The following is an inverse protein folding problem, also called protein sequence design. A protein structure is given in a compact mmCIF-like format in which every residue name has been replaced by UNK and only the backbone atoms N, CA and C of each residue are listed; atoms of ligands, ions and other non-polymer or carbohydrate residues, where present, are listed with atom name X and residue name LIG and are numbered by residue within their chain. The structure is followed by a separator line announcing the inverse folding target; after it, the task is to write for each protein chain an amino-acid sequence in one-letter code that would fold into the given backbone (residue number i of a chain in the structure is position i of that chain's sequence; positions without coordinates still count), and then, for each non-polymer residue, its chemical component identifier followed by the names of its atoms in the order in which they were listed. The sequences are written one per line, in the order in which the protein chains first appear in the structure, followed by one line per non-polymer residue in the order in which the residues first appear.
data_IF_547233960453
#
_entry.id   IF_547233960453
#
_cell.length_a   1.000
_cell.length_b   1.000
_cell.length_c   1.000
_cell.angle_alpha   90.00
_cell.angle_beta   90.00
_cell.angle_gamma   90.00
#
_symmetry.space_group_name_H-M   'P 1'
#
loop_
_entity.id
_entity.type
_entity.pdbx_description
1 polymer ?
#
# COMPACT_ATOMS: atom_id res chain seq x y z
N UNK A 1 14.31 -25.41 26.41
CA UNK A 1 14.89 -24.57 26.16
C UNK A 1 13.45 -23.53 25.20
N UNK A 2 12.98 -22.94 25.69
CA UNK A 2 11.97 -21.86 24.97
C UNK A 2 12.34 -20.80 24.71
N UNK A 3 11.92 -21.22 22.93
CA UNK A 3 12.34 -20.16 22.18
C UNK A 3 11.26 -18.72 22.13
N UNK A 4 12.04 -18.43 22.16
CA UNK A 4 10.92 -16.86 22.18
C UNK A 4 11.05 -16.32 21.22
N UNK A 5 10.20 -17.13 20.02
CA UNK A 5 10.22 -16.38 18.64
C UNK A 5 9.72 -15.17 18.34
N UNK A 6 9.72 -14.00 17.95
CA UNK A 6 9.04 -13.04 17.60
C UNK A 6 7.91 -13.32 16.41
N UNK A 7 6.83 -13.52 16.84
CA UNK A 7 5.63 -13.61 15.59
C UNK A 7 5.81 -11.47 15.25
N UNK A 8 5.61 -11.92 13.91
CA UNK A 8 5.55 -10.35 13.28
C UNK A 8 4.20 -10.33 12.85
N UNK A 9 3.39 -9.61 14.14
CA UNK A 9 1.94 -9.31 13.49
C UNK A 9 1.49 -7.91 13.04
N UNK A 10 1.05 -8.54 11.63
CA UNK A 10 0.53 -7.51 10.51
C UNK A 10 -0.44 -7.26 10.75
N UNK A 11 -1.61 -6.71 11.57
CA UNK A 11 -2.63 -6.22 11.12
C UNK A 11 -3.33 -4.98 10.43
N UNK A 12 -3.88 -6.13 8.88
CA UNK A 12 -4.47 -5.25 7.97
C UNK A 12 -6.00 -4.83 8.39
N UNK A 13 -5.70 -3.63 8.18
CA UNK A 13 -7.22 -3.02 8.30
C UNK A 13 -7.83 -2.60 6.73
N UNK A 14 -8.74 -3.28 6.33
CA UNK A 14 -9.57 -2.31 5.51
C UNK A 14 -9.30 -0.98 5.39
N UNK A 15 -8.59 -0.02 4.51
CA UNK A 15 -8.52 1.30 4.21
C UNK A 15 -10.03 1.91 3.90
N UNK A 16 -10.57 2.71 5.41
CA UNK A 16 -12.07 3.47 4.80
C UNK A 16 -11.19 4.66 4.28
N UNK A 17 -12.00 5.15 3.80
CA UNK A 17 -11.63 5.58 2.22
C UNK A 17 -11.25 7.24 2.37
N UNK A 18 -10.61 7.45 3.71
CA UNK A 18 -9.45 8.37 4.07
C UNK A 18 -8.32 7.74 4.91
N UNK A 19 -7.34 8.04 4.77
CA UNK A 19 -5.97 7.68 5.44
C UNK A 19 -5.75 8.72 6.13
N UNK A 20 -6.32 8.46 7.61
CA UNK A 20 -5.84 9.00 8.75
C UNK A 20 -4.21 8.98 9.11
N UNK A 21 -3.08 9.26 9.50
CA UNK A 21 -1.87 9.24 9.67
C UNK A 21 -2.10 8.24 11.03
N UNK A 22 -1.11 7.50 11.14
CA UNK A 22 -0.64 7.08 12.10
C UNK A 22 0.17 7.46 13.12
N UNK A 23 -0.14 8.38 14.20
CA UNK A 23 0.75 8.61 15.48
C UNK A 23 0.22 9.68 16.54
N UNK A 24 -0.83 9.45 17.29
CA UNK A 24 -0.98 10.48 18.57
C UNK A 24 -1.03 9.74 19.24
N UNK A 25 -0.45 10.09 20.47
CA UNK A 25 -0.53 8.75 21.62
C UNK A 25 -1.89 9.28 21.96
N UNK A 26 -2.73 8.51 23.45
CA UNK A 26 -3.65 8.98 23.77
C UNK A 26 -4.03 10.08 24.26
N UNK A 27 -5.00 10.93 24.52
CA UNK A 27 -5.07 11.70 25.53
C UNK A 27 -5.50 11.37 26.42
N UNK A 28 -5.34 11.60 28.07
CA UNK A 28 -5.89 11.13 28.81
C UNK A 28 -7.05 11.36 28.98
N UNK A 29 -8.67 11.00 29.92
CA UNK A 29 -9.95 10.98 29.67
C UNK A 29 -9.90 12.26 30.67
N UNK A 30 -10.07 13.27 30.33
CA UNK A 30 -11.09 14.57 30.79
C UNK A 30 -12.22 13.78 31.32
N UNK A 31 -12.85 13.74 33.07
CA UNK A 31 -13.92 13.43 32.77
C UNK A 31 -14.90 14.51 32.60
N UNK A 32 -15.99 14.63 32.97
CA UNK A 32 -17.61 16.04 32.39
C UNK A 32 -17.11 17.00 33.25
N UNK A 33 -17.29 18.05 32.36
CA UNK A 33 -18.36 19.64 32.99
C UNK A 33 -19.20 19.66 32.26
N UNK A 34 -20.35 19.34 32.95
CA UNK A 34 -21.46 19.84 32.56
C UNK A 34 -21.79 20.98 33.14
N UNK A 35 -21.86 22.09 32.74
CA UNK A 35 -23.03 23.41 32.87
C UNK A 35 -23.71 24.20 32.15
N UNK A 36 -24.82 24.11 33.02
CA UNK A 36 -25.87 24.73 32.17
C UNK A 36 -25.92 26.06 31.91
N UNK A 37 -27.17 27.01 31.08
CA UNK A 37 -27.58 28.02 30.75
C UNK A 37 -25.95 29.16 30.24
N UNK A 38 -26.81 30.48 29.28
CA UNK A 38 -28.43 30.45 28.87
C UNK A 38 -28.46 31.55 27.73
N UNK A 39 -29.42 31.88 27.18
CA UNK A 39 -29.70 32.66 25.73
C UNK A 39 -29.67 34.04 26.30
N UNK A 40 -28.94 34.67 24.58
CA UNK A 40 -29.63 36.17 24.34
C UNK A 40 -28.96 35.95 22.92
N UNK A 41 -29.69 35.54 21.79
CA UNK A 41 -30.05 36.68 20.94
C UNK A 41 -29.51 37.99 20.28
N UNK A 42 -29.33 38.28 19.46
CA UNK A 42 -30.06 37.96 17.91
C UNK A 42 -29.40 38.59 16.83
N UNK A 43 -29.91 38.28 15.91
CA UNK A 43 -29.70 39.19 13.89
C UNK A 43 -28.35 39.16 13.37
N UNK A 44 -28.90 38.94 12.02
CA UNK A 44 -28.60 39.33 10.81
C UNK A 44 -28.04 38.92 10.00
N UNK A 45 -28.37 37.93 9.03
CA UNK A 45 -28.09 37.76 7.34
C UNK A 45 -27.28 38.46 6.85
N UNK A 46 -26.83 37.77 5.39
CA UNK A 46 -26.44 38.02 4.51
C UNK A 46 -24.78 39.06 3.97
N UNK A 47 -23.66 38.42 3.75
CA UNK A 47 -23.82 38.94 2.05
C UNK A 47 -22.65 38.00 1.54
N UNK A 48 -22.61 37.68 0.28
CA UNK A 48 -21.93 36.61 -0.46
C UNK A 48 -20.45 37.08 -1.11
N UNK A 49 -19.25 36.56 -1.15
CA UNK A 49 -18.72 36.88 -2.22
C UNK A 49 -17.59 37.57 -2.10
N UNK A 50 -16.42 37.12 -1.33
CA UNK A 50 -14.85 37.26 -1.55
C UNK A 50 -13.95 36.66 -1.12
N UNK A 51 -13.45 35.34 -1.90
CA UNK A 51 -12.01 34.91 -1.29
C UNK A 51 -10.85 35.55 -1.55
N UNK A 52 -10.33 35.87 -0.01
CA UNK A 52 -9.28 36.15 0.15
C UNK A 52 -7.78 35.21 -0.11
N UNK A 53 -7.49 35.07 -1.25
CA UNK A 53 -6.41 34.48 -1.28
C UNK A 53 -5.12 35.09 -0.56
N UNK A 54 -4.37 34.70 0.11
CA UNK A 54 -3.40 35.00 1.39
C UNK A 54 -2.13 34.45 0.58
N UNK A 55 -1.04 35.11 1.00
CA UNK A 55 0.02 34.35 0.21
C UNK A 55 1.03 33.50 1.69
N UNK A 56 1.95 33.12 1.25
CA UNK A 56 1.97 31.72 2.14
C UNK A 56 3.31 31.79 3.33
N UNK A 57 3.65 32.86 3.76
CA UNK A 57 4.30 32.62 4.78
C UNK A 57 3.51 32.61 6.30
N UNK A 58 2.34 32.53 6.22
CA UNK A 58 1.50 32.01 7.54
C UNK A 58 1.27 30.60 7.91
N UNK A 59 2.00 29.74 7.64
CA UNK A 59 2.06 28.02 7.61
C UNK A 59 3.05 27.81 8.66
N UNK A 60 4.08 28.43 8.55
CA UNK A 60 5.74 28.47 9.58
C UNK A 60 5.58 29.73 10.54
N UNK A 61 5.01 29.15 11.45
CA UNK A 61 5.21 30.04 12.95
C UNK A 61 3.88 29.93 13.98
N UNK A 62 4.43 28.99 14.87
CA UNK A 62 3.96 28.76 16.37
C UNK A 62 3.88 30.11 17.34
N UNK A 63 3.08 30.07 17.58
CA UNK A 63 3.09 31.23 18.96
C UNK A 63 2.29 30.41 20.18
N UNK A 64 2.86 29.97 20.98
CA UNK A 64 2.44 29.95 22.53
C UNK A 64 3.34 31.21 23.33
N UNK A 65 2.49 31.70 24.01
CA UNK A 65 2.72 32.62 25.12
C UNK A 65 3.70 33.87 25.08
N UNK A 66 3.67 34.93 24.95
CA UNK A 66 3.82 35.58 26.36
C UNK A 66 4.89 36.97 26.70
N UNK A 67 4.72 38.18 26.22
CA UNK A 67 5.27 39.22 27.01
C UNK A 67 4.56 40.05 26.35
N UNK A 68 3.79 41.09 27.00
CA UNK A 68 3.05 42.34 27.16
C UNK A 68 3.92 43.36 26.23
N UNK A 69 2.87 44.34 25.55
CA UNK A 69 2.67 45.65 25.95
C UNK A 69 1.53 46.56 25.68
N UNK A 70 1.05 47.30 26.71
CA UNK A 70 -0.36 47.89 26.84
C UNK A 70 -0.59 49.47 26.20
N UNK A 71 -1.46 49.15 25.76
CA UNK A 71 -1.84 50.53 24.37
C UNK A 71 -1.59 52.12 25.02
N UNK A 72 -1.48 52.58 24.09
CA UNK A 72 -1.96 54.17 23.88
C UNK A 72 -1.97 55.44 25.20
N UNK A 73 -1.75 56.24 24.91
CA UNK A 73 -1.95 57.52 23.74
C UNK A 73 -1.24 58.48 23.59
N UNK A 74 -1.16 59.33 22.63
CA UNK A 74 -0.46 60.33 22.35
C UNK A 74 -1.22 61.75 22.57
N UNK A 75 -0.34 62.61 23.28
CA UNK A 75 -0.47 64.33 23.11
C UNK A 75 1.07 65.09 23.55
N UNK A 76 1.05 66.14 22.81
CA UNK A 76 1.54 67.72 22.52
C UNK A 76 2.55 68.25 23.55
N UNK A 77 3.60 68.77 22.90
CA UNK A 77 4.23 69.62 24.04
C UNK A 77 5.58 69.82 24.85
N UNK A 78 6.59 69.92 24.47
CA UNK A 78 7.71 71.57 24.33
C UNK A 78 8.85 71.00 23.92
N UNK A 79 9.45 71.60 23.08
CA UNK A 79 10.95 71.89 22.32
C UNK A 79 12.28 71.58 23.63
N UNK A 80 13.37 70.97 23.26
CA UNK A 80 14.27 72.02 23.28
C UNK A 80 15.40 70.96 22.65
N UNK A 81 16.21 71.70 21.26
CA UNK A 81 17.31 72.27 20.52
C UNK A 81 18.66 71.38 21.15
N UNK A 82 19.15 70.64 20.29
CA UNK A 82 20.27 70.04 20.30
C UNK A 82 21.00 70.77 19.10
N UNK A 83 21.55 71.52 18.75
CA UNK A 83 22.34 72.14 17.34
C UNK A 83 22.64 71.44 16.02
N UNK A 84 22.15 71.95 14.73
CA UNK A 84 22.10 71.07 13.91
C UNK A 84 23.98 71.98 13.48
N UNK A 85 24.78 71.37 12.80
CA UNK A 85 25.05 71.85 11.76
C UNK A 85 24.86 70.83 10.41
N UNK A 86 24.51 71.51 9.31
CA UNK A 86 24.72 70.77 7.84
C UNK A 86 24.24 70.16 7.50
N UNK A 87 22.72 70.71 6.18
CA UNK A 87 22.02 69.20 5.50
C UNK A 87 22.73 68.09 4.74
N UNK A 88 22.41 67.14 4.33
CA UNK A 88 22.79 66.44 3.40
C UNK A 88 21.72 65.42 3.13
N UNK A 89 21.02 65.52 2.43
CA UNK A 89 20.21 64.43 2.06
C UNK A 89 20.29 62.99 1.95
N UNK A 90 20.20 62.24 2.77
CA UNK A 90 20.46 60.69 2.94
C UNK A 90 19.44 59.85 2.67
N UNK A 91 18.85 60.18 1.01
CA UNK A 91 17.68 59.45 0.46
C UNK A 91 17.86 57.97 0.84
N UNK A 92 16.76 57.34 0.93
CA UNK A 92 16.42 56.46 1.28
C UNK A 92 16.38 55.54 -0.16
N UNK A 93 17.95 54.90 -0.28
CA UNK A 93 18.81 54.90 -1.27
C UNK A 93 17.45 53.27 -1.47
N UNK A 94 16.86 53.28 -2.00
CA UNK A 94 15.73 52.18 -2.70
C UNK A 94 16.53 51.51 -3.27
N UNK A 95 17.21 49.95 -2.83
CA UNK A 95 18.02 48.89 -3.72
C UNK A 95 17.21 49.03 -5.17
N UNK A 96 17.92 49.72 -5.95
CA UNK A 96 17.24 49.54 -7.16
C UNK A 96 18.07 48.76 -8.00
N UNK A 97 17.59 46.82 -7.31
CA UNK A 97 18.80 46.12 -8.12
C UNK A 97 18.68 46.17 -9.41
N UNK A 98 20.11 46.92 -9.84
CA UNK A 98 20.40 46.76 -11.31
C UNK A 98 19.68 45.45 -12.17
N UNK A 99 18.80 46.10 -13.16
CA UNK A 99 17.92 45.11 -13.72
C UNK A 99 19.30 43.57 -14.38
N UNK A 100 20.84 44.07 -14.67
CA UNK A 100 22.15 43.60 -14.97
C UNK A 100 21.79 42.59 -13.97
N UNK A 101 22.26 42.90 -12.97
CA UNK A 101 22.79 41.93 -11.65
C UNK A 101 21.86 40.96 -11.70
N UNK A 102 20.58 41.65 -11.83
CA UNK A 102 19.43 40.15 -11.70
C UNK A 102 19.43 39.26 -12.92
N UNK A 103 19.54 39.79 -14.47
CA UNK A 103 19.79 39.25 -15.58
C UNK A 103 21.09 38.41 -15.30
N UNK A 104 22.33 38.85 -14.96
CA UNK A 104 23.39 37.95 -14.64
C UNK A 104 23.20 36.78 -13.65
N UNK A 105 22.70 36.74 -12.70
CA UNK A 105 22.09 35.58 -12.12
C UNK A 105 21.09 34.98 -12.85
N UNK A 106 20.38 35.00 -13.44
CA UNK A 106 19.16 34.30 -14.19
C UNK A 106 20.30 33.35 -15.28
N UNK A 107 21.30 34.16 -15.88
CA UNK A 107 22.04 33.59 -17.47
C UNK A 107 22.51 32.23 -16.29
N UNK A 108 23.53 33.00 -15.32
CA UNK A 108 24.22 31.83 -14.42
C UNK A 108 23.52 30.65 -13.45
N UNK A 109 22.39 30.80 -13.20
CA UNK A 109 21.60 29.93 -12.61
C UNK A 109 20.91 28.97 -13.53
N UNK A 110 20.52 29.77 -14.79
CA UNK A 110 19.75 28.11 -15.91
C UNK A 110 20.75 27.12 -15.90
N UNK A 111 21.90 27.39 -16.34
CA UNK A 111 22.27 26.19 -16.93
C UNK A 111 22.92 25.88 -15.42
N UNK A 112 23.25 26.36 -14.82
CA UNK A 112 23.53 24.96 -13.33
C UNK A 112 22.01 24.26 -13.14
N UNK A 113 20.99 24.67 -12.89
CA UNK A 113 19.50 23.81 -12.80
C UNK A 113 19.57 22.83 -14.05
N UNK A 114 19.70 23.50 -15.42
CA UNK A 114 19.61 22.45 -16.18
C UNK A 114 20.80 21.31 -16.01
N UNK A 115 22.50 21.92 -15.95
CA UNK A 115 23.73 20.89 -15.64
C UNK A 115 22.59 19.56 -14.54
N UNK A 116 22.41 20.46 -13.14
CA UNK A 116 21.90 19.18 -12.34
C UNK A 116 20.53 18.41 -12.56
N UNK A 117 19.69 19.03 -13.79
CA UNK A 117 18.56 18.18 -13.87
C UNK A 117 19.51 16.74 -14.82
N UNK A 118 20.15 17.51 -15.78
CA UNK A 118 20.54 16.58 -16.36
C UNK A 118 21.68 15.06 -15.75
N UNK A 119 22.30 16.16 -14.73
CA UNK A 119 22.91 14.96 -14.02
C UNK A 119 22.49 14.19 -12.87
N UNK A 120 21.28 14.63 -12.80
CA UNK A 120 19.72 14.16 -11.90
C UNK A 120 19.44 12.94 -12.64
N UNK A 121 19.08 13.26 -13.93
CA UNK A 121 18.69 11.97 -15.24
C UNK A 121 19.71 11.07 -15.38
N UNK A 122 20.86 11.36 -15.67
CA UNK A 122 21.70 10.15 -15.77
C UNK A 122 22.16 9.04 -14.50
N UNK A 123 22.10 9.73 -13.33
CA UNK A 123 22.14 8.95 -11.91
C UNK A 123 20.56 8.26 -12.11
N UNK A 124 19.89 8.98 -12.21
CA UNK A 124 18.38 7.77 -12.11
C UNK A 124 18.27 6.95 -13.21
N UNK A 125 19.43 7.31 -14.35
CA UNK A 125 19.17 5.96 -15.89
C UNK A 125 20.48 5.13 -15.31
N UNK A 126 20.94 5.48 -14.75
CA UNK A 126 22.61 4.87 -14.51
C UNK A 126 21.84 3.81 -13.74
N UNK A 127 21.41 4.16 -12.50
CA UNK A 127 20.01 3.09 -11.56
C UNK A 127 19.17 2.80 -11.96
N UNK A 128 19.00 2.55 -12.68
CA UNK A 128 17.52 2.41 -13.66
C UNK A 128 16.75 2.81 -12.46
N UNK A 129 16.49 3.58 -12.16
CA UNK A 129 15.14 3.79 -11.04
C UNK A 129 14.51 4.22 -11.75
N UNK A 130 13.36 3.78 -12.15
CA UNK A 130 11.91 4.52 -13.36
C UNK A 130 10.71 4.80 -11.52
N UNK A 131 10.44 5.93 -11.73
CA UNK A 131 9.33 6.89 -11.02
C UNK A 131 8.09 6.38 -11.70
N UNK A 132 7.35 5.42 -11.17
CA UNK A 132 6.04 5.76 -12.08
C UNK A 132 5.08 6.52 -11.00
N UNK A 133 4.72 7.92 -12.25
CA UNK A 133 3.81 8.93 -11.78
C UNK A 133 2.18 8.37 -11.95
N UNK A 134 1.76 7.49 -12.54
CA UNK A 134 0.66 6.97 -12.74
C UNK A 134 0.05 7.45 -11.29
N UNK A 135 -1.36 7.79 -11.18
CA UNK A 135 -1.81 7.46 -9.54
C UNK A 135 -2.36 6.01 -9.22
N UNK A 136 -2.38 5.29 -10.46
CA UNK A 136 -2.33 3.44 -10.25
C UNK A 136 -1.29 2.72 -10.48
N UNK A 137 0.09 3.41 -10.49
CA UNK A 137 1.32 2.54 -10.57
C UNK A 137 1.63 1.46 -11.31
N UNK A 138 0.48 2.10 -12.77
CA UNK A 138 0.33 0.39 -13.87
C UNK A 138 1.50 -0.06 -14.41
N UNK A 139 2.71 0.67 -14.51
CA UNK A 139 4.03 0.59 -15.16
C UNK A 139 5.25 0.20 -14.15
N UNK A 140 4.72 -0.14 -12.98
CA UNK A 140 5.55 -1.29 -11.96
C UNK A 140 5.17 -1.90 -11.35
N UNK A 141 5.92 -3.28 -11.83
CA UNK A 141 5.81 -4.51 -10.67
C UNK A 141 5.24 -4.47 -9.27
N UNK A 142 4.41 -5.45 -9.12
CA UNK A 142 3.81 -5.51 -7.79
C UNK A 142 5.37 -5.87 -6.57
N UNK A 143 4.81 -5.67 -5.45
CA UNK A 143 5.84 -5.99 -4.74
C UNK A 143 6.16 -7.41 -4.19
N UNK A 144 5.00 -7.89 -4.76
CA UNK A 144 5.49 -9.37 -4.83
C UNK A 144 5.95 -10.18 -5.91
N UNK A 145 5.94 -9.80 -6.87
CA UNK A 145 6.47 -9.89 -8.16
C UNK A 145 7.69 -9.57 -8.08
N UNK A 146 8.32 -8.77 -7.28
CA UNK A 146 9.39 -8.25 -6.97
C UNK A 146 10.23 -9.59 -6.13
N UNK A 147 9.48 -10.00 -5.13
CA UNK A 147 10.03 -10.78 -3.94
C UNK A 147 10.43 -12.21 -5.14
N UNK A 148 9.51 -12.36 -6.27
CA UNK A 148 9.39 -13.97 -6.66
C UNK A 148 10.51 -13.53 -7.59
N UNK A 149 10.83 -12.61 -8.43
CA UNK A 149 12.12 -12.30 -9.44
C UNK A 149 13.48 -12.12 -8.71
N UNK A 150 13.25 -11.58 -7.46
CA UNK A 150 14.52 -11.56 -6.63
C UNK A 150 14.81 -13.30 -5.77
N UNK A 151 13.96 -13.85 -5.92
CA UNK A 151 14.54 -15.27 -5.31
C UNK A 151 14.44 -16.20 -6.38
N UNK A 152 14.30 -16.11 -7.61
CA UNK A 152 14.39 -17.10 -8.41
C UNK A 152 15.68 -18.02 -8.46
N UNK A 153 15.26 -19.40 -8.23
CA UNK A 153 16.61 -20.10 -7.75
C UNK A 153 17.77 -20.85 -9.33
N UNK A 154 16.56 -20.66 -10.31
CA UNK A 154 16.98 -20.94 -11.37
C UNK A 154 16.38 -20.85 -12.77
N UNK A 155 17.68 -20.61 -13.92
CA UNK A 155 17.39 -19.75 -14.85
C UNK A 155 16.04 -19.87 -15.69
N UNK A 156 15.13 -19.33 -16.02
CA UNK A 156 14.25 -19.21 -16.78
C UNK A 156 14.58 -18.85 -18.29
N UNK A 157 13.88 -19.45 -19.14
CA UNK A 157 13.49 -18.91 -20.82
C UNK A 157 11.67 -18.72 -20.98
N UNK A 158 11.73 -17.66 -20.82
CA UNK A 158 10.07 -16.96 -21.35
C UNK A 158 10.07 -16.60 -23.31
N UNK A 159 9.23 -17.50 -24.17
CA UNK A 159 8.93 -17.56 -25.13
C UNK A 159 7.81 -17.20 -25.77
N UNK A 160 7.63 -15.81 -26.17
CA UNK A 160 6.78 -14.50 -26.32
C UNK A 160 6.49 -15.11 -27.86
N UNK A 161 5.34 -15.76 -28.08
CA UNK A 161 4.22 -16.10 -29.44
C UNK A 161 3.83 -14.95 -29.90
N UNK A 162 4.50 -14.00 -30.72
CA UNK A 162 3.32 -12.91 -30.91
C UNK A 162 2.84 -12.78 -32.16
N UNK A 163 2.00 -11.99 -32.74
CA UNK A 163 1.83 -11.62 -34.25
C UNK A 163 2.41 -10.04 -34.27
N UNK A 164 2.63 -9.87 -35.51
CA UNK A 164 3.14 -8.29 -35.97
C UNK A 164 1.97 -7.55 -35.39
N UNK A 165 1.14 -7.13 -36.05
CA UNK A 165 -0.64 -6.37 -35.59
C UNK A 165 -1.38 -6.66 -34.93
N UNK A 166 -0.65 -7.33 -33.94
CA UNK A 166 -1.99 -7.08 -32.86
C UNK A 166 -1.30 -6.41 -31.58
N UNK A 167 -2.47 -5.36 -31.64
CA UNK A 167 -2.60 -3.93 -30.08
C UNK A 167 -1.88 -4.60 -28.77
N UNK A 168 -2.07 -5.67 -28.19
CA UNK A 168 -1.79 -6.49 -26.98
C UNK A 168 -0.06 -6.66 -27.05
N UNK A 169 0.97 -6.40 -28.28
CA UNK A 169 2.14 -6.75 -28.22
C UNK A 169 2.63 -5.92 -27.31
N UNK A 170 2.12 -4.45 -27.17
CA UNK A 170 2.55 -3.62 -26.46
C UNK A 170 2.67 -3.56 -25.04
N UNK A 171 1.38 -4.13 -24.40
CA UNK A 171 0.90 -4.56 -22.78
C UNK A 171 2.63 -5.83 -22.97
N UNK A 172 2.50 -6.49 -23.43
CA UNK A 172 3.07 -7.87 -23.35
C UNK A 172 4.77 -7.50 -23.23
N UNK A 173 5.12 -6.96 -24.04
CA UNK A 173 6.36 -6.23 -24.27
C UNK A 173 7.06 -5.70 -23.35
N UNK A 174 5.97 -5.29 -22.68
CA UNK A 174 6.23 -3.76 -21.88
C UNK A 174 6.63 -4.87 -20.30
N UNK A 175 5.48 -6.05 -20.16
CA UNK A 175 5.96 -6.67 -18.85
C UNK A 175 6.93 -7.59 -18.89
N UNK A 176 7.33 -8.48 -19.97
CA UNK A 176 8.50 -8.80 -20.33
C UNK A 176 9.87 -8.35 -19.83
N UNK A 177 9.71 -7.10 -20.67
CA UNK A 177 11.01 -5.69 -20.28
C UNK A 177 11.11 -5.46 -18.62
N UNK A 178 9.82 -5.48 -18.23
CA UNK A 178 10.05 -5.03 -16.78
C UNK A 178 10.44 -6.93 -16.33
N UNK A 179 9.70 -7.32 -16.10
CA UNK A 179 10.49 -8.53 -15.69
C UNK A 179 11.75 -8.94 -15.64
N UNK A 180 12.43 -8.84 -17.29
CA UNK A 180 14.14 -9.64 -17.62
C UNK A 180 14.83 -8.26 -17.38
N UNK A 181 14.42 -6.82 -16.69
CA UNK A 181 15.29 -5.68 -15.49
C UNK A 181 15.07 -6.16 -14.14
N UNK A 182 14.04 -7.08 -13.93
CA UNK A 182 14.15 -6.90 -12.81
C UNK A 182 14.99 -8.19 -12.25
N UNK A 183 15.01 -9.18 -13.16
CA UNK A 183 16.21 -10.45 -13.02
C UNK A 183 16.74 -11.00 -13.98
N UNK A 184 18.17 -10.67 -13.88
CA UNK A 184 18.82 -11.37 -14.44
C UNK A 184 19.07 -13.02 -15.06
N UNK A 185 18.05 -13.74 -14.31
CA UNK A 185 18.12 -15.09 -14.60
C UNK A 185 16.89 -15.53 -15.61
N UNK A 186 16.11 -14.54 -16.01
CA UNK A 186 15.07 -14.50 -16.98
C UNK A 186 15.45 -13.85 -18.07
N UNK A 187 15.28 -15.16 -19.31
CA UNK A 187 15.51 -14.61 -20.48
C UNK A 187 14.47 -14.57 -21.10
N UNK A 188 13.96 -13.89 -22.27
CA UNK A 188 13.43 -13.39 -23.00
C UNK A 188 13.38 -13.48 -24.48
N UNK A 189 12.62 -14.10 -25.02
CA UNK A 189 12.41 -14.45 -26.39
C UNK A 189 11.59 -13.99 -27.40
N UNK A 190 11.15 -13.32 -27.94
CA UNK A 190 10.16 -12.50 -28.52
C UNK A 190 10.08 -13.17 -30.44
N UNK A 191 8.91 -14.04 -30.63
CA UNK A 191 9.23 -14.92 -31.74
C UNK A 191 7.52 -14.72 -32.50
N UNK A 192 7.89 -14.60 -33.80
CA UNK A 192 6.56 -14.24 -34.99
C UNK A 192 6.18 -15.46 -35.12
N UNK A 193 5.10 -15.76 -34.63
CA UNK A 193 4.24 -16.78 -34.94
C UNK A 193 4.08 -16.78 -36.57
N UNK A 194 3.90 -16.04 -37.28
CA UNK A 194 3.80 -16.36 -38.74
C UNK A 194 4.93 -16.34 -39.51
N UNK A 195 6.10 -15.93 -38.97
CA UNK A 195 7.66 -16.28 -39.26
C UNK A 195 8.12 -17.36 -39.18
N UNK A 196 7.72 -18.05 -37.99
CA UNK A 196 8.13 -19.19 -37.66
C UNK A 196 7.31 -20.54 -36.94
N UNK A 197 5.89 -20.95 -38.03
CA UNK A 197 5.36 -21.58 -37.75
C UNK A 197 5.78 -22.90 -37.04
N UNK A 198 7.00 -23.38 -37.86
CA UNK A 198 7.07 -24.81 -37.44
C UNK A 198 7.61 -24.92 -36.11
N UNK A 199 8.33 -23.73 -35.82
CA UNK A 199 8.56 -23.47 -33.95
C UNK A 199 7.49 -23.33 -33.11
N UNK A 200 6.70 -22.67 -33.70
CA UNK A 200 5.35 -22.67 -32.66
C UNK A 200 4.46 -23.84 -32.34
N UNK A 201 4.72 -24.82 -33.32
CA UNK A 201 3.62 -26.48 -33.72
C UNK A 201 4.46 -27.22 -32.99
N UNK A 202 5.78 -26.59 -32.70
CA UNK A 202 7.32 -27.84 -31.72
C UNK A 202 6.45 -27.76 -30.09
N UNK A 203 6.14 -25.92 -30.08
CA UNK A 203 6.00 -25.85 -28.24
C UNK A 203 4.52 -26.15 -28.01
N UNK A 204 3.84 -26.74 -29.26
CA UNK A 204 2.72 -26.78 -29.00
C UNK A 204 1.54 -25.54 -28.97
N UNK A 205 2.40 -24.37 -29.67
CA UNK A 205 1.46 -23.27 -29.51
C UNK A 205 0.22 -23.13 -30.26
N UNK A 206 -1.19 -22.81 -29.91
CA UNK A 206 -2.52 -22.95 -31.01
C UNK A 206 -3.05 -21.53 -30.75
N UNK A 207 -2.63 -20.37 -29.62
CA UNK A 207 -3.48 -19.07 -30.02
C UNK A 207 -1.88 -18.79 -29.75
N UNK A 208 -2.61 -17.48 -30.35
CA UNK A 208 -2.05 -16.06 -30.64
C UNK A 208 -1.65 -15.35 -29.39
N UNK A 209 -0.45 -14.72 -29.15
CA UNK A 209 -0.28 -14.34 -27.69
C UNK A 209 0.18 -15.30 -26.49
N UNK A 210 0.59 -16.51 -27.00
CA UNK A 210 0.90 -17.23 -26.23
C UNK A 210 2.17 -17.12 -25.82
N UNK A 211 2.42 -17.43 -24.43
CA UNK A 211 3.76 -17.39 -23.68
C UNK A 211 4.37 -18.99 -23.33
N UNK A 212 5.34 -18.76 -23.26
CA UNK A 212 5.89 -20.62 -22.91
C UNK A 212 6.67 -20.16 -21.93
N UNK A 213 6.73 -20.46 -20.81
CA UNK A 213 8.08 -20.36 -19.81
C UNK A 213 8.62 -21.67 -19.55
N UNK A 214 10.14 -21.93 -19.99
CA UNK A 214 11.09 -23.03 -19.74
C UNK A 214 11.97 -22.65 -18.61
N UNK A 215 12.15 -23.99 -17.76
CA UNK A 215 13.36 -24.08 -16.84
C UNK A 215 13.39 -25.49 -16.35
N UNK A 216 14.57 -25.79 -16.36
CA UNK A 216 15.19 -26.96 -16.11
C UNK A 216 14.51 -28.49 -16.63
N UNK A 217 13.69 -28.29 -17.85
CA UNK A 217 13.35 -29.42 -18.46
C UNK A 217 11.49 -29.31 -18.29
N UNK A 218 11.37 -28.39 -17.30
CA UNK A 218 10.10 -28.07 -16.82
C UNK A 218 9.36 -27.13 -18.22
N UNK A 219 7.85 -27.02 -18.21
CA UNK A 219 7.14 -26.27 -19.65
C UNK A 219 6.19 -25.38 -18.97
N UNK A 220 5.81 -24.23 -19.08
CA UNK A 220 4.36 -23.99 -18.78
C UNK A 220 4.05 -23.10 -19.58
N UNK A 221 2.99 -23.44 -20.32
CA UNK A 221 2.18 -22.50 -21.53
C UNK A 221 1.24 -22.08 -21.39
N UNK A 222 0.57 -20.67 -20.83
CA UNK A 222 -0.43 -19.97 -21.19
C UNK A 222 -0.36 -19.06 -21.93
N UNK A 223 -2.23 -18.51 -22.58
CA UNK A 223 -2.70 -17.65 -22.93
C UNK A 223 -2.80 -16.14 -22.34
N UNK A 224 -3.01 -15.52 -23.01
CA UNK A 224 -3.37 -13.96 -22.11
C UNK A 224 -2.56 -13.64 -21.21
N UNK A 225 -1.51 -13.10 -21.77
CA UNK A 225 -0.41 -12.97 -20.51
C UNK A 225 -0.50 -11.64 -19.39
N UNK A 226 -0.96 -12.03 -18.11
CA UNK A 226 -0.94 -10.67 -17.09
C UNK A 226 0.55 -11.07 -16.21
N UNK A 227 0.32 -10.53 -15.53
CA UNK A 227 1.81 -10.06 -14.23
C UNK A 227 1.33 -11.68 -13.29
N UNK A 228 -0.14 -11.80 -12.83
CA UNK A 228 -0.32 -12.56 -11.82
C UNK A 228 0.14 -14.10 -12.53
N UNK A 229 -0.32 -14.65 -13.77
CA UNK A 229 0.10 -15.78 -14.77
C UNK A 229 1.44 -16.00 -14.80
N UNK A 230 2.40 -14.92 -15.39
CA UNK A 230 3.32 -14.65 -15.70
C UNK A 230 4.20 -15.60 -14.40
N UNK A 231 3.81 -14.99 -13.27
CA UNK A 231 4.78 -15.04 -12.11
C UNK A 231 4.44 -16.67 -11.53
N UNK A 232 3.32 -16.66 -11.86
CA UNK A 232 2.30 -17.98 -10.96
C UNK A 232 3.21 -19.40 -11.89
N UNK A 233 3.36 -19.03 -13.22
CA UNK A 233 3.87 -20.40 -14.58
C UNK A 233 6.04 -19.90 -14.24
N UNK A 234 6.44 -18.77 -14.04
CA UNK A 234 7.54 -18.70 -13.02
C UNK A 234 7.93 -19.70 -12.09
N UNK A 235 6.91 -19.58 -11.02
CA UNK A 235 6.94 -20.36 -9.83
C UNK A 235 6.87 -21.98 -10.12
N UNK A 236 5.86 -22.31 -11.14
CA UNK A 236 5.28 -23.53 -11.53
C UNK A 236 6.84 -24.52 -12.17
N UNK A 237 7.73 -23.45 -12.67
CA UNK A 237 8.55 -24.42 -13.68
C UNK A 237 9.96 -23.91 -12.49
N UNK A 238 10.11 -23.25 -11.91
CA UNK A 238 11.22 -23.24 -10.95
C UNK A 238 11.20 -23.88 -9.43
N UNK A 239 9.67 -23.69 -8.82
CA UNK A 239 9.63 -24.69 -7.50
C UNK A 239 9.18 -26.23 -7.88
N UNK A 240 9.72 -27.22 -7.36
CA UNK A 240 9.94 -28.72 -7.31
C UNK A 240 7.58 -28.82 -6.60
N UNK A 241 7.47 -27.95 -5.76
CA UNK A 241 6.23 -27.91 -4.82
C UNK A 241 5.25 -26.84 -4.64
N UNK A 242 4.61 -26.78 -4.55
CA UNK A 242 3.20 -25.59 -4.30
C UNK A 242 2.96 -25.36 -2.87
N UNK A 243 3.34 -24.40 -2.34
CA UNK A 243 2.99 -24.13 -1.47
C UNK A 243 1.50 -24.32 -0.90
N UNK A 244 1.29 -25.31 0.71
CA UNK A 244 0.32 -25.46 0.90
C UNK A 244 -0.82 -24.17 1.96
N UNK A 245 -2.22 -23.85 1.70
CA UNK A 245 -3.06 -22.95 2.96
C UNK A 245 -3.49 -24.11 3.06
N UNK A 246 -3.82 -24.16 4.82
CA UNK A 246 -4.41 -24.62 4.83
C UNK A 246 -5.83 -23.84 5.56
N UNK A 247 -7.10 -24.49 5.00
CA UNK A 247 -8.47 -23.55 5.42
C UNK A 247 -9.03 -24.75 5.95
N UNK A 248 -8.88 -23.38 8.25
CA UNK A 248 -10.26 -24.21 8.61
C UNK A 248 -11.66 -24.87 8.82
N UNK A 249 -12.36 -25.70 8.95
CA UNK A 249 -13.52 -26.43 8.76
C UNK A 249 -14.06 -27.06 10.52
N UNK A 250 -15.07 -26.46 10.38
CA UNK A 250 -15.91 -27.09 11.44
C UNK A 250 -16.72 -26.69 12.30
N UNK A 251 -16.20 -25.34 12.19
CA UNK A 251 -16.79 -24.07 13.19
C UNK A 251 -17.92 -22.77 12.42
N UNK A 252 -17.86 -23.69 11.66
CA UNK A 252 -19.27 -22.56 10.20
C UNK A 252 -18.46 -21.12 10.07
N UNK A 253 -16.87 -21.71 9.51
CA UNK A 253 -15.98 -20.61 8.71
C UNK A 253 -16.75 -20.60 7.19
N UNK A 254 -15.79 -19.42 6.66
CA UNK A 254 -16.56 -19.37 5.11
C UNK A 254 -15.88 -20.42 4.35
N UNK A 255 -17.13 -20.93 3.33
CA UNK A 255 -17.03 -21.89 2.36
C UNK A 255 -15.67 -22.04 1.31
N UNK A 256 -15.03 -22.46 1.22
CA UNK A 256 -14.61 -22.36 -0.12
C UNK A 256 -14.74 -22.93 -1.42
N UNK A 257 -15.60 -23.68 -1.32
CA UNK A 257 -16.90 -23.59 -2.73
C UNK A 257 -17.67 -22.74 -2.83
N UNK A 258 -18.67 -21.70 -2.14
CA UNK A 258 -19.54 -20.98 -1.85
C UNK A 258 -18.87 -19.78 -2.82
N UNK A 259 -19.85 -19.69 -3.77
CA UNK A 259 -19.74 -18.12 -4.29
C UNK A 259 -20.63 -16.78 -3.58
N UNK A 260 -21.63 -17.46 -2.44
CA UNK A 260 -22.34 -16.22 -1.72
C UNK A 260 -21.29 -15.29 -1.11
N UNK A 261 -21.89 -14.02 -1.37
CA UNK A 261 -21.14 -12.94 -0.97
C UNK A 261 -20.96 -12.69 -0.03
N UNK A 262 -21.55 -12.81 1.68
CA UNK A 262 -21.41 -12.79 2.79
C UNK A 262 -20.50 -13.88 3.44
N UNK A 263 -20.05 -15.09 3.36
CA UNK A 263 -19.66 -16.85 3.07
C UNK A 263 -18.52 -17.09 2.82
N UNK A 264 -18.74 -16.85 0.98
CA UNK A 264 -18.21 -17.59 0.22
C UNK A 264 -16.59 -17.08 -0.08
N UNK A 265 -15.90 -17.88 -0.12
CA UNK A 265 -14.20 -17.88 -0.65
C UNK A 265 -14.19 -18.84 -1.82
N UNK A 266 -14.91 -18.84 -2.48
CA UNK A 266 -14.75 -19.49 -3.77
C UNK A 266 -13.78 -18.45 -4.80
N UNK A 267 -13.53 -17.54 -4.78
CA UNK A 267 -13.18 -16.39 -5.78
C UNK A 267 -11.67 -16.41 -5.12
N UNK A 268 -11.55 -16.32 -3.33
CA UNK A 268 -10.27 -15.92 -2.89
C UNK A 268 -9.50 -17.22 -3.15
N UNK A 269 -9.98 -18.48 -2.78
CA UNK A 269 -9.57 -20.24 -3.66
C UNK A 269 -9.15 -20.45 -5.14
N UNK A 270 -9.69 -19.60 -6.20
CA UNK A 270 -9.38 -19.53 -7.18
C UNK A 270 -8.53 -18.23 -7.24
N UNK A 271 -8.34 -17.36 -6.95
CA UNK A 271 -7.17 -16.41 -6.51
C UNK A 271 -5.77 -17.05 -6.24
N UNK A 272 -6.12 -17.97 -5.36
CA UNK A 272 -4.79 -18.32 -4.44
C UNK A 272 -4.33 -19.23 -5.70
N UNK A 273 -5.16 -20.58 -6.32
CA UNK A 273 -4.73 -21.45 -6.64
C UNK A 273 -4.14 -20.61 -8.41
N UNK A 274 -4.77 -19.56 -8.69
CA UNK A 274 -4.06 -19.08 -9.94
C UNK A 274 -2.57 -18.43 -9.61
N UNK A 275 -2.58 -18.03 -8.34
CA UNK A 275 -1.27 -17.65 -7.95
C UNK A 275 -0.23 -18.90 -7.46
N UNK A 276 -0.64 -20.31 -8.02
CA UNK A 276 0.23 -21.29 -7.73
C UNK A 276 0.14 -21.89 -6.34
N UNK A 277 -0.97 -21.32 -5.48
CA UNK A 277 -0.98 -22.07 -4.18
C UNK A 277 -1.56 -23.51 -4.25
N UNK A 278 -1.29 -24.04 -2.80
CA UNK A 278 -2.48 -24.99 -2.54
C UNK A 278 -3.60 -25.23 -1.50
N UNK A 279 -5.01 -24.93 -1.87
CA UNK A 279 -5.91 -24.96 -1.00
C UNK A 279 -6.54 -26.07 -0.45
N UNK A 280 -6.09 -26.52 0.74
CA UNK A 280 -6.64 -27.64 1.50
C UNK A 280 -7.65 -27.28 2.74
N UNK A 281 -8.89 -28.21 2.64
CA UNK A 281 -9.43 -27.92 4.14
C UNK A 281 -8.51 -28.81 4.85
N UNK A 282 -8.62 -28.24 6.38
CA UNK A 282 -7.79 -28.74 7.54
C UNK A 282 -8.74 -28.31 8.43
N UNK A 283 -9.31 -29.79 9.26
CA UNK A 283 -10.17 -29.75 11.02
C UNK A 283 -8.87 -29.98 11.83
N UNK A 284 -9.41 -29.16 12.87
CA UNK A 284 -8.47 -29.14 14.12
C UNK A 284 -9.33 -30.69 15.31
N UNK A 285 -10.01 -31.14 14.84
CA UNK A 285 -10.33 -31.88 15.75
C UNK A 285 -9.88 -33.08 15.41
N UNK A 286 -9.36 -33.84 16.48
CA UNK A 286 -8.73 -35.05 16.68
C UNK A 286 -7.43 -35.67 15.85
N UNK A 287 -6.90 -34.14 15.10
CA UNK A 287 -5.82 -34.17 14.20
C UNK A 287 -4.88 -32.87 14.46
N UNK A 288 -3.90 -32.98 14.00
CA UNK A 288 -2.61 -32.15 14.14
C UNK A 288 -2.72 -31.22 12.73
N UNK A 289 -2.28 -30.19 12.51
CA UNK A 289 -2.09 -29.41 11.35
C UNK A 289 -1.05 -30.23 10.84
N UNK A 290 -1.29 -30.31 9.15
CA UNK A 290 -0.46 -31.32 8.40
C UNK A 290 0.92 -30.15 8.09
N UNK A 291 2.09 -31.09 8.52
CA UNK A 291 3.08 -29.97 8.20
C UNK A 291 3.70 -29.56 7.23
N UNK A 292 3.23 -29.67 6.05
CA UNK A 292 2.98 -28.88 4.69
C UNK A 292 2.62 -28.41 4.53
N UNK A 293 1.37 -27.54 5.58
CA UNK A 293 0.59 -26.39 5.93
C UNK A 293 1.20 -25.20 6.04
N UNK A 294 1.89 -24.83 5.06
CA UNK A 294 2.61 -22.86 5.45
C UNK A 294 2.14 -21.99 5.92
N UNK A 295 0.57 -21.54 5.80
CA UNK A 295 -0.59 -20.67 5.98
C UNK A 295 -1.67 -21.38 6.51
N UNK A 296 -2.16 -21.21 7.99
CA UNK A 296 -3.30 -21.57 8.46
C UNK A 296 -4.56 -20.36 8.21
N UNK A 297 -5.74 -20.77 7.32
CA UNK A 297 -6.34 -19.54 7.13
C UNK A 297 -8.08 -19.66 8.18
N UNK A 298 -8.54 -19.08 9.37
CA UNK A 298 -9.57 -19.38 10.13
C UNK A 298 -10.29 -18.63 9.68
N UNK A 299 -11.27 -18.56 8.70
CA UNK A 299 -11.78 -17.52 7.84
C UNK A 299 -13.63 -17.19 8.78
N UNK A 300 -13.82 -16.36 9.41
CA UNK A 300 -14.97 -15.93 10.44
C UNK A 300 -15.68 -17.44 11.28
N UNK A 301 -15.31 -17.51 11.90
CA UNK A 301 -15.72 -18.89 12.61
C UNK A 301 -16.77 -18.48 13.50
N UNK A 302 -17.82 -19.02 13.76
CA UNK A 302 -19.21 -19.00 14.01
C UNK A 302 -19.76 -19.72 15.39
N UNK A 303 -18.83 -20.92 15.47
CA UNK A 303 -18.66 -21.27 16.94
C UNK A 303 -17.72 -21.64 16.86
N UNK A 304 -17.52 -21.54 18.81
CA UNK A 304 -16.64 -21.50 19.54
C UNK A 304 -15.70 -22.86 19.52
N UNK A 305 -14.58 -23.07 19.48
CA UNK A 305 -13.22 -23.87 19.44
C UNK A 305 -13.20 -24.94 21.01
N UNK A 306 -13.05 -26.15 21.10
CA UNK A 306 -13.13 -26.73 22.19
C UNK A 306 -11.20 -26.54 22.59
N UNK A 307 -11.37 -26.97 23.57
CA UNK A 307 -9.99 -26.60 24.62
C UNK A 307 -8.70 -27.84 23.58
N UNK A 308 -9.24 -28.67 23.02
CA UNK A 308 -7.93 -29.71 22.18
C UNK A 308 -7.41 -29.06 20.70
N UNK A 309 -8.36 -28.77 20.09
CA UNK A 309 -8.39 -27.70 19.39
C UNK A 309 -7.59 -26.39 19.42
N UNK A 310 -8.14 -25.73 20.57
CA UNK A 310 -6.79 -24.82 20.48
C UNK A 310 -5.27 -24.61 21.04
N UNK A 311 -5.40 -26.18 21.61
CA UNK A 311 -3.86 -26.74 21.74
C UNK A 311 -3.14 -27.12 20.33
N UNK A 312 -3.97 -27.64 19.52
CA UNK A 312 -3.86 -28.06 18.15
C UNK A 312 -3.30 -26.82 17.34
N UNK A 313 -3.92 -25.78 17.60
CA UNK A 313 -3.72 -24.13 16.93
C UNK A 313 -2.55 -23.93 17.30
N UNK A 314 -2.33 -23.77 19.08
CA UNK A 314 -0.52 -23.39 19.70
C UNK A 314 0.44 -24.00 19.10
N UNK A 315 0.35 -25.69 18.86
CA UNK A 315 1.24 -26.47 18.66
C UNK A 315 1.58 -25.91 16.88
N UNK A 316 0.61 -25.40 16.25
CA UNK A 316 1.06 -24.92 14.82
C UNK A 316 1.72 -23.61 15.19
N UNK A 317 1.30 -22.89 15.83
CA UNK A 317 1.93 -21.66 15.91
C UNK A 317 3.22 -21.35 16.55
N UNK A 318 3.72 -22.71 17.31
CA UNK A 318 5.00 -22.94 17.76
C UNK A 318 5.87 -23.20 16.72
N UNK A 319 5.21 -23.66 15.49
CA UNK A 319 6.29 -24.20 14.65
C UNK A 319 6.26 -23.05 13.94
N UNK A 320 7.35 -22.63 12.60
CA UNK A 320 7.61 -21.83 11.39
C UNK A 320 6.23 -22.07 10.69
N UNK A 321 6.07 -21.68 11.06
CA UNK A 321 4.06 -21.07 10.21
C UNK A 321 4.08 -19.80 10.56
N UNK A 322 2.72 -19.57 9.72
CA UNK A 322 1.69 -18.10 9.66
C UNK A 322 0.42 -18.21 10.19
N UNK A 323 -0.23 -17.57 10.50
CA UNK A 323 -1.79 -17.64 10.55
C UNK A 323 -2.51 -16.29 9.76
N UNK A 324 -3.85 -16.99 9.20
CA UNK A 324 -4.75 -15.37 8.88
C UNK A 324 -5.70 -15.76 9.72
N UNK A 325 -6.33 -14.93 10.91
CA UNK A 325 -7.48 -15.38 11.28
C UNK A 325 -8.26 -14.21 11.43
N UNK A 326 -9.39 -14.29 10.47
CA UNK A 326 -10.50 -13.90 10.72
C UNK A 326 -11.81 -13.62 11.33
N UNK A 327 -12.37 -12.84 12.51
CA UNK A 327 -12.81 -13.07 13.63
C UNK A 327 -13.83 -12.24 13.03
N UNK A 328 -15.38 -12.19 13.30
CA UNK A 328 -16.48 -10.91 13.68
C UNK A 328 -16.61 -10.88 15.19
N UNK A 329 -16.92 -9.84 14.99
CA UNK A 329 -17.54 -9.47 16.66
C UNK A 329 -18.38 -9.75 17.39
N UNK A 330 -17.82 -10.46 18.67
CA UNK A 330 -19.11 -11.56 19.26
C UNK A 330 -19.31 -13.13 19.06
N UNK A 331 -18.47 -12.96 18.05
CA UNK A 331 -18.08 -14.39 17.46
C UNK A 331 -16.97 -14.94 18.08
N UNK A 332 -16.94 -16.28 18.41
CA UNK A 332 -15.79 -17.54 19.12
C UNK A 332 -14.98 -16.50 19.74
N UNK A 333 -15.23 -16.52 21.18
CA UNK A 333 -14.88 -15.56 22.27
C UNK A 333 -13.81 -16.45 22.55
N UNK A 334 -13.36 -17.73 22.68
CA UNK A 334 -12.59 -18.74 23.59
C UNK A 334 -11.65 -18.67 22.69
N UNK A 335 -11.36 -18.39 20.85
CA UNK A 335 -10.56 -18.39 20.18
C UNK A 335 -10.02 -16.91 20.30
N UNK A 336 -11.04 -15.52 20.47
CA UNK A 336 -10.43 -14.11 21.00
C UNK A 336 -9.64 -14.20 22.04
N UNK A 337 -9.86 -14.93 23.19
CA UNK A 337 -9.35 -14.94 24.34
C UNK A 337 -7.66 -15.65 24.71
N UNK A 338 -8.02 -16.61 23.65
CA UNK A 338 -6.74 -17.85 23.17
C UNK A 338 -5.80 -16.55 22.31
N UNK A 339 -5.83 -16.08 21.76
CA UNK A 339 -5.09 -14.45 20.66
C UNK A 339 -4.59 -13.73 21.89
N UNK A 340 -4.96 -13.15 22.71
CA UNK A 340 -4.36 -12.41 23.53
C UNK A 340 -3.04 -12.80 24.46
N UNK A 341 -2.53 -14.09 24.03
CA UNK A 341 -1.44 -14.52 24.45
C UNK A 341 -0.70 -14.65 23.35
N UNK A 342 -0.47 -13.10 21.95
CA UNK A 342 0.10 -13.22 21.39
C UNK A 342 -0.67 -11.76 21.01
N UNK A 343 -0.60 -11.41 22.37
CA UNK A 343 -0.94 -9.45 22.41
C UNK A 343 -1.72 -9.12 21.47
N UNK A 344 -2.95 -9.86 21.06
CA UNK A 344 -3.27 -9.65 20.37
C UNK A 344 -5.26 -9.56 20.77
N UNK A 345 -5.93 -8.35 21.39
CA UNK A 345 -6.97 -8.22 22.01
C UNK A 345 -7.76 -7.73 20.61
N UNK A 346 -9.14 -8.27 20.46
CA UNK A 346 -10.21 -8.09 20.15
C UNK A 346 -11.31 -8.12 21.39
N UNK A 347 -11.73 -6.58 21.38
CA UNK A 347 -12.92 -6.75 22.12
C UNK A 347 -13.97 -6.45 21.39
N UNK A 348 -15.18 -6.77 22.17
CA UNK A 348 -16.30 -7.24 21.68
C UNK A 348 -17.01 -6.18 20.96
N UNK A 349 -16.59 -4.97 20.12
CA UNK A 349 -16.95 -3.74 19.57
C UNK A 349 -17.13 -3.93 18.34
N UNK A 350 -18.27 -2.86 17.57
CA UNK A 350 -18.93 -3.19 16.01
C UNK A 350 -17.95 -1.67 15.89
N UNK A 351 -17.37 -1.95 15.00
CA UNK A 351 -16.92 -0.45 13.81
C UNK A 351 -17.88 -0.05 13.23
N UNK A 352 -18.48 1.17 13.81
CA UNK A 352 -19.74 2.00 12.65
C UNK A 352 -19.04 3.21 12.15
N UNK A 353 -19.46 3.27 10.84
CA UNK A 353 -19.03 4.52 9.88
C UNK A 353 -20.22 5.50 10.10
N UNK A 354 -20.39 6.69 11.15
CA UNK A 354 -21.33 7.21 10.36
C UNK A 354 -21.52 8.35 9.38
N UNK A 355 -20.59 8.34 9.00
CA UNK A 355 -21.14 8.96 7.19
C UNK A 355 -21.82 8.19 6.64
N UNK A 356 -21.55 6.78 6.52
CA UNK A 356 -22.49 5.89 5.89
C UNK A 356 -24.01 5.65 6.40
N UNK A 357 -24.49 6.59 7.65
CA UNK A 357 -25.58 5.60 8.42
C UNK A 357 -27.11 6.86 7.78
N UNK A 358 -26.40 7.61 7.38
CA UNK A 358 -27.22 9.12 7.05
C UNK A 358 -27.77 7.88 5.58
N UNK A 359 -27.43 6.88 5.00
CA UNK A 359 -28.00 6.63 3.86
C UNK A 359 -28.39 5.26 4.13
N UNK A 360 -29.39 4.98 4.63
CA UNK A 360 -30.54 3.54 5.23
C UNK A 360 -30.00 2.64 5.10
N UNK A 361 -30.51 1.99 6.65
CA UNK A 361 -30.46 0.94 6.82
C UNK A 361 -29.99 0.29 8.27
N UNK A 362 -31.02 -0.10 8.98
CA UNK A 362 -30.67 -0.69 10.35
C UNK A 362 -30.35 -2.17 10.55
N UNK A 363 -29.02 -2.28 11.34
CA UNK A 363 -28.09 -3.07 11.53
C UNK A 363 -28.53 -3.47 12.61
N UNK A 364 -29.60 -4.99 13.07
CA UNK A 364 -29.35 -5.73 14.19
C UNK A 364 -29.70 -7.21 13.42
#
# INVERSE_FOLDING_TARGET
MCVLRALHLRADRQPGARRLPHRAPAAPPLAPFVERSGHRGGDAAADAGALALQPLPAVLGRPDRGARRVLLPVHRGLLRVGDAPGARSTAVAGAALNAWTQRLRLVLAIPALVGIFFLGQAILDARAVRLDLTPERRYTLSDHARKILDGLPADVRVIAFLRAQDPRNLLIRDLLRQVALRSPRVHVDILDVNRSPALARQYGVDSYGALVVESDGRRRMFSNPREEVLLAALLQVTRQERKVVGWVVGHGEGDLVDADRHRGFSTARALLEQEYYEVRPVTLIGDEVPVEVTVLVIAGPQKDFLAEELTALDRYLQRPGQALIMLDPLRAPDLGHFLRRFAVDLPADVVVDPAARLYGGEFL
#
